data_IF_851730027825
#
_entry.id   IF_851730027825
#
_cell.length_a   1.000
_cell.length_b   1.000
_cell.length_c   1.000
_cell.angle_alpha   90.00
_cell.angle_beta   90.00
_cell.angle_gamma   90.00
#
_symmetry.space_group_name_H-M   'P 1'
#
loop_
_entity.id
_entity.type
_entity.pdbx_description
1 polymer ?
#
# COMPACT_ATOMS: atom_id res chain seq x y z
N UNK A 1 -19.72 12.41 -9.00
CA UNK A 1 -18.41 11.24 -8.88
C UNK A 1 -18.61 10.81 -7.74
N UNK A 2 -18.74 9.34 -7.70
CA UNK A 2 -18.95 8.79 -6.03
C UNK A 2 -17.36 7.84 -5.62
N UNK A 3 -16.74 8.52 -4.38
CA UNK A 3 -15.71 8.17 -4.51
C UNK A 3 -16.05 7.24 -2.95
N UNK A 4 -15.16 6.33 -3.00
CA UNK A 4 -14.93 5.16 -1.86
C UNK A 4 -13.39 5.53 -1.17
N UNK A 5 -13.62 6.26 0.30
CA UNK A 5 -12.34 5.89 0.80
C UNK A 5 -12.16 4.13 1.77
N UNK A 6 -11.22 4.21 1.42
CA UNK A 6 -10.73 2.48 1.99
C UNK A 6 -9.84 2.63 3.21
N UNK A 7 -9.54 2.29 4.40
CA UNK A 7 -8.37 2.17 5.29
C UNK A 7 -8.47 0.89 6.07
N UNK A 8 -7.65 0.52 6.65
CA UNK A 8 -7.11 -0.50 7.79
C UNK A 8 -8.40 -0.23 8.61
N UNK A 9 -7.71 0.93 9.23
CA UNK A 9 -8.21 1.15 10.87
C UNK A 9 -9.48 2.34 10.94
N UNK A 10 -10.10 2.79 11.88
CA UNK A 10 -10.74 4.27 11.97
C UNK A 10 -10.03 5.24 12.42
N UNK A 11 -8.78 4.53 13.13
CA UNK A 11 -7.61 5.58 13.74
C UNK A 11 -7.16 5.91 12.69
N UNK A 12 -6.75 5.66 11.34
CA UNK A 12 -5.79 6.01 10.59
C UNK A 12 -6.41 7.17 9.66
N UNK A 13 -8.54 7.63 10.20
CA UNK A 13 -9.03 8.71 9.52
C UNK A 13 -9.58 9.62 10.27
N UNK A 14 -8.74 10.58 10.87
CA UNK A 14 -9.22 11.32 12.11
C UNK A 14 -9.63 12.60 11.20
N UNK A 15 -10.36 12.82 10.27
CA UNK A 15 -10.79 13.88 10.01
C UNK A 15 -12.37 13.78 9.36
N UNK A 16 -12.88 14.97 9.88
CA UNK A 16 -14.58 14.72 9.50
C UNK A 16 -14.99 14.88 8.24
N UNK A 17 -13.66 15.52 7.34
CA UNK A 17 -13.86 15.72 5.67
C UNK A 17 -13.68 14.15 5.47
N UNK A 18 -12.75 13.53 5.91
CA UNK A 18 -12.40 12.65 5.18
C UNK A 18 -13.83 11.28 5.58
N UNK A 19 -14.52 11.97 6.84
CA UNK A 19 -15.88 11.15 7.11
C UNK A 19 -17.23 11.24 6.20
N UNK A 20 -17.13 12.37 5.60
CA UNK A 20 -18.55 12.36 4.92
C UNK A 20 -18.40 12.20 3.46
N UNK A 21 -17.53 11.07 3.25
CA UNK A 21 -17.70 10.49 2.09
C UNK A 21 -17.31 8.88 2.51
N UNK A 22 -18.48 7.77 1.88
CA UNK A 22 -18.35 6.36 2.21
C UNK A 22 -17.01 5.84 2.24
N UNK A 23 -17.20 5.13 3.65
CA UNK A 23 -15.80 4.70 4.02
C UNK A 23 -16.23 3.15 4.24
N UNK A 24 -15.09 2.63 4.03
CA UNK A 24 -15.00 1.07 4.13
C UNK A 24 -13.57 0.77 5.30
N UNK A 25 -13.78 0.55 6.28
CA UNK A 25 -12.85 -0.13 7.50
C UNK A 25 -12.52 -1.41 6.89
N UNK A 26 -11.46 -2.11 6.72
CA UNK A 26 -11.03 -3.23 5.52
C UNK A 26 -10.63 -4.50 7.02
N UNK A 27 -10.02 -3.90 8.13
CA UNK A 27 -8.94 -4.38 8.60
C UNK A 27 -7.68 -4.30 8.26
N UNK A 28 -6.66 -4.95 9.06
CA UNK A 28 -4.87 -4.53 8.93
C UNK A 28 -4.88 -5.60 7.69
N UNK A 29 -3.97 -5.57 6.88
CA UNK A 29 -3.17 -6.37 5.94
C UNK A 29 -4.11 -6.88 4.30
N UNK A 30 -3.01 -7.23 3.33
CA UNK A 30 -3.59 -7.09 2.06
C UNK A 30 -4.49 -8.07 1.94
N UNK A 31 -4.65 -9.14 2.91
CA UNK A 31 -6.34 -10.23 2.57
C UNK A 31 -7.44 -10.11 2.77
N UNK A 32 -7.67 -9.13 4.28
CA UNK A 32 -8.25 -8.27 5.02
C UNK A 32 -9.48 -6.85 3.81
N UNK A 33 -7.95 -6.82 3.22
CA UNK A 33 -8.66 -5.51 2.41
C UNK A 33 -9.11 -6.02 1.16
N UNK A 34 -8.56 -7.00 0.13
CA UNK A 34 -8.86 -7.73 -0.75
C UNK A 34 -10.43 -8.29 -0.56
N UNK A 35 -11.17 -9.12 0.51
CA UNK A 35 -11.97 -9.60 1.16
C UNK A 35 -12.81 -8.54 1.19
N UNK A 36 -12.54 -6.95 1.67
CA UNK A 36 -13.43 -6.58 2.22
C UNK A 36 -14.07 -5.24 0.93
N UNK A 37 -12.95 -5.21 -0.17
CA UNK A 37 -13.13 -4.44 -1.29
C UNK A 37 -14.22 -5.05 -2.00
N UNK A 38 -13.74 -6.56 -2.03
CA UNK A 38 -14.13 -7.62 -3.20
C UNK A 38 -16.02 -7.43 -2.96
N UNK A 39 -16.03 -7.66 -1.30
CA UNK A 39 -17.46 -7.78 -0.74
C UNK A 39 -18.10 -6.10 -1.63
N UNK A 40 -17.67 -5.38 -1.14
CA UNK A 40 -18.14 -3.81 -1.38
C UNK A 40 -18.31 -3.53 -2.83
N UNK A 41 -17.49 -3.68 -3.64
CA UNK A 41 -17.71 -3.57 -5.00
C UNK A 41 -18.53 -4.76 -5.81
N UNK A 42 -18.92 -6.16 -4.77
CA UNK A 42 -19.90 -6.93 -5.78
C UNK A 42 -21.67 -5.84 -5.23
N UNK A 43 -21.20 -4.84 -4.76
CA UNK A 43 -22.97 -4.56 -4.00
C UNK A 43 -22.89 -2.89 -4.67
N UNK A 44 -21.62 -2.40 -4.83
CA UNK A 44 -21.66 -1.10 -5.19
C UNK A 44 -20.77 -0.90 -6.18
N UNK A 45 -20.88 0.24 -7.18
CA UNK A 45 -19.85 1.01 -8.13
C UNK A 45 -19.35 2.43 -7.56
N UNK A 46 -18.15 2.62 -7.52
CA UNK A 46 -17.93 4.00 -7.41
C UNK A 46 -16.60 4.45 -8.73
N UNK A 47 -16.74 5.53 -8.63
CA UNK A 47 -15.87 6.03 -9.50
C UNK A 47 -14.57 6.29 -9.63
N UNK A 48 -14.34 6.45 -8.20
CA UNK A 48 -12.60 6.51 -7.11
C UNK A 48 -12.40 5.56 -6.20
N UNK A 49 -11.89 5.23 -5.83
CA UNK A 49 -11.50 4.31 -4.63
C UNK A 49 -9.90 4.82 -4.51
N UNK A 50 -9.86 5.80 -2.88
CA UNK A 50 -8.74 5.70 -2.62
C UNK A 50 -8.59 5.21 -1.17
N UNK A 51 -7.27 4.43 -1.52
CA UNK A 51 -7.02 3.82 -0.18
C UNK A 51 -6.59 4.49 0.46
N UNK A 52 -5.96 4.70 1.91
CA UNK A 52 -5.36 5.89 2.67
C UNK A 52 -5.29 5.39 3.75
N UNK A 53 -3.99 5.05 4.49
CA UNK A 53 -3.33 4.77 6.21
C UNK A 53 -2.45 5.31 6.39
N UNK A 54 -1.79 4.55 7.60
CA UNK A 54 -0.02 5.03 7.79
C UNK A 54 0.69 4.03 6.87
N UNK A 55 2.51 4.52 7.10
CA UNK A 55 3.51 3.95 6.21
C UNK A 55 4.13 3.99 7.00
N UNK A 56 5.36 2.97 6.63
CA UNK A 56 6.50 3.53 7.49
C UNK A 56 7.83 3.93 6.20
N UNK A 57 8.51 4.85 6.33
CA UNK A 57 9.28 5.27 5.09
C UNK A 57 10.96 4.36 5.57
N UNK A 58 11.37 4.28 4.11
CA UNK A 58 13.05 3.83 4.15
C UNK A 58 13.74 4.87 3.83
N UNK A 59 13.29 6.79 4.00
CA UNK A 59 14.28 7.63 3.46
C UNK A 59 14.06 8.22 4.50
N UNK A 60 15.29 9.12 4.32
CA UNK A 60 15.03 10.45 5.94
C UNK A 60 14.45 11.61 4.48
N UNK A 61 14.42 11.47 3.14
CA UNK A 61 13.63 12.53 2.69
C UNK A 61 12.33 12.36 3.00
N UNK A 62 11.15 11.85 3.78
CA UNK A 62 10.17 11.92 4.30
C UNK A 62 10.22 12.03 5.48
N UNK A 63 9.22 12.72 6.46
CA UNK A 63 9.30 13.03 8.04
C UNK A 63 8.02 12.07 8.29
N UNK A 64 7.42 12.61 9.64
CA UNK A 64 6.58 11.75 10.43
C UNK A 64 5.68 13.01 9.90
N UNK A 65 4.49 12.42 9.89
CA UNK A 65 3.36 13.77 9.35
C UNK A 65 2.93 14.08 7.64
N UNK A 66 4.31 13.79 6.42
CA UNK A 66 4.41 13.87 5.36
C UNK A 66 3.38 13.38 4.91
N UNK A 67 2.31 13.66 4.03
CA UNK A 67 1.46 13.12 3.12
C UNK A 67 2.30 12.87 1.45
N UNK A 68 1.79 11.64 1.18
CA UNK A 68 2.68 11.24 0.04
C UNK A 68 1.07 10.50 -1.09
N UNK A 69 1.47 10.59 -2.08
CA UNK A 69 0.90 9.84 -3.25
C UNK A 69 1.73 8.61 -3.50
N UNK A 70 0.93 7.54 -3.44
CA UNK A 70 1.84 5.90 -4.31
C UNK A 70 2.10 5.83 -5.03
N UNK A 71 2.24 6.72 -5.98
CA UNK A 71 2.55 6.22 -7.75
C UNK A 71 2.50 4.82 -8.29
N UNK A 72 3.66 4.08 -7.68
CA UNK A 72 3.60 2.65 -7.97
C UNK A 72 3.46 1.67 -6.25
N UNK A 73 2.86 0.70 -6.41
CA UNK A 73 2.95 -0.33 -5.36
C UNK A 73 3.58 -1.67 -5.65
N UNK A 74 4.59 -2.26 -4.66
CA UNK A 74 5.21 -3.50 -5.51
C UNK A 74 4.81 -4.46 -4.10
N UNK A 75 4.25 -5.70 -4.54
CA UNK A 75 3.81 -6.71 -3.65
C UNK A 75 5.44 -7.65 -3.22
N UNK A 76 5.82 -6.90 -2.35
CA UNK A 76 7.45 -7.58 -2.41
C UNK A 76 8.01 -8.79 -1.71
N UNK A 77 6.75 -9.46 -1.11
CA UNK A 77 6.76 -10.60 -0.98
C UNK A 77 6.24 -12.10 -1.78
N UNK A 78 5.85 -11.57 -3.34
CA UNK A 78 5.26 -12.45 -3.76
C UNK A 78 6.82 -13.16 -5.17
N UNK A 79 7.19 -14.36 -4.28
CA UNK A 79 8.73 -14.93 -4.90
C UNK A 79 8.87 -16.32 -4.52
N UNK A 80 9.94 -16.60 -4.49
CA UNK A 80 10.58 -17.76 -3.88
C UNK A 80 11.64 -17.29 -3.04
N UNK A 81 12.55 -18.31 -1.92
CA UNK A 81 13.80 -17.62 -1.85
C UNK A 81 14.85 -18.88 -2.51
N UNK A 82 16.15 -18.50 -2.81
CA UNK A 82 16.83 -19.52 -3.81
C UNK A 82 18.18 -19.59 -2.32
N UNK A 83 18.86 -19.99 -1.58
CA UNK A 83 19.63 -19.98 -0.72
C UNK A 83 19.27 -18.68 0.52
N UNK A 84 20.23 -17.49 0.12
CA UNK A 84 20.26 -16.34 1.13
C UNK A 84 19.11 -15.35 0.11
N UNK A 85 19.03 -15.82 -0.73
CA UNK A 85 18.62 -14.40 -2.00
C UNK A 85 17.18 -15.12 -2.01
N UNK A 86 16.34 -13.90 -2.33
CA UNK A 86 14.74 -13.88 -2.61
C UNK A 86 14.75 -12.95 -4.22
N UNK A 87 13.84 -14.79 -5.02
CA UNK A 87 13.37 -13.86 -6.32
C UNK A 87 12.24 -13.53 -6.54
N UNK A 88 11.77 -12.64 -7.31
CA UNK A 88 10.46 -12.25 -7.32
C UNK A 88 10.22 -13.86 -8.96
N UNK A 89 8.82 -13.61 -8.99
CA UNK A 89 8.30 -14.46 -9.99
C UNK A 89 7.95 -13.60 -10.95
N UNK A 90 8.74 -13.50 -12.55
CA UNK A 90 9.11 -13.19 -13.39
C UNK A 90 8.12 -13.68 -14.17
N UNK A 91 7.57 -14.75 -14.44
CA UNK A 91 6.90 -15.90 -15.58
C UNK A 91 5.60 -15.67 -15.15
N UNK A 92 4.95 -15.07 -14.80
CA UNK A 92 3.54 -15.29 -14.02
C UNK A 92 2.57 -14.76 -14.63
N UNK A 93 1.91 -14.30 -15.04
CA UNK A 93 0.60 -13.74 -15.19
C UNK A 93 -0.01 -13.03 -14.66
N UNK A 94 0.30 -12.59 -13.59
CA UNK A 94 0.00 -12.27 -12.19
C UNK A 94 1.32 -10.20 -11.74
N UNK A 95 0.78 -9.47 -11.94
CA UNK A 95 1.65 -8.86 -11.82
C UNK A 95 2.06 -8.41 -10.58
N UNK A 96 3.38 -8.34 -10.04
CA UNK A 96 3.69 -8.20 -9.06
C UNK A 96 3.81 -6.67 -8.38
N UNK A 97 4.25 -5.51 -9.54
CA UNK A 97 3.97 -4.09 -9.50
C UNK A 97 2.57 -3.63 -10.07
N UNK A 98 2.06 -2.00 -9.66
CA UNK A 98 1.37 -1.95 -9.99
C UNK A 98 1.48 -0.26 -10.36
N UNK A 99 1.25 0.46 -11.26
CA UNK A 99 1.24 1.76 -11.18
C UNK A 99 -0.34 2.49 -11.37
N UNK A 100 -0.39 3.47 -10.47
CA UNK A 100 -1.04 4.82 -10.01
C UNK A 100 -0.92 5.51 -11.56
N UNK A 101 -2.15 6.16 -11.82
CA UNK A 101 -1.52 7.48 -12.33
C UNK A 101 -2.31 8.88 -11.19
N UNK A 102 -1.25 9.62 -11.48
CA UNK A 102 -1.39 10.97 -10.53
C UNK A 102 -2.87 11.40 -10.70
N UNK A 103 -3.54 11.55 -9.23
CA UNK A 103 -4.11 12.27 -9.25
C UNK A 103 -4.16 13.21 -8.29
N UNK A 104 -2.93 14.02 -7.89
CA UNK A 104 -2.66 14.80 -6.83
C UNK A 104 -1.70 15.64 -7.19
N UNK A 105 -1.32 16.82 -6.19
CA UNK A 105 0.19 17.48 -6.72
C UNK A 105 1.05 16.84 -5.41
N UNK A 106 1.04 16.08 -4.59
CA UNK A 106 1.74 15.21 -3.54
C UNK A 106 2.46 14.64 -4.40
N UNK A 107 3.98 14.96 -3.25
CA UNK A 107 5.08 13.99 -3.27
C UNK A 107 5.09 12.55 -3.60
N UNK A 108 5.04 12.23 -4.96
CA UNK A 108 4.93 10.45 -5.51
C UNK A 108 6.40 9.53 -5.01
N UNK A 109 5.70 8.79 -4.52
CA UNK A 109 6.86 7.69 -3.53
C UNK A 109 6.84 6.22 -4.39
N UNK A 110 7.64 5.21 -4.37
CA UNK A 110 7.08 4.13 -4.27
C UNK A 110 7.33 3.34 -3.35
N UNK A 111 6.00 2.30 -3.22
CA UNK A 111 5.47 1.89 -2.24
C UNK A 111 5.68 -0.16 -2.16
N UNK A 112 5.97 -0.55 -1.41
CA UNK A 112 5.76 -1.92 -0.96
C UNK A 112 4.93 -2.26 -0.31
N UNK A 113 3.94 -3.24 -0.63
CA UNK A 113 2.89 -3.64 0.66
C UNK A 113 3.65 -5.08 0.75
N UNK A 114 3.25 -5.51 2.61
CA UNK A 114 4.42 -6.37 3.07
C UNK A 114 3.16 -7.05 4.36
N UNK A 115 3.21 -8.16 4.36
CA UNK A 115 2.46 -8.58 5.74
C UNK A 115 3.29 -8.35 7.00
N UNK A 116 4.67 -7.99 7.15
CA UNK A 116 5.15 -7.85 8.27
C UNK A 116 6.06 -6.43 7.56
N UNK A 117 6.08 -5.72 8.47
CA UNK A 117 6.82 -4.02 8.21
C UNK A 117 7.95 -4.64 8.67
N UNK A 118 9.20 -4.28 8.25
CA UNK A 118 10.24 -4.08 8.31
C UNK A 118 10.78 -3.61 10.15
N UNK A 119 11.62 -4.25 10.61
CA UNK A 119 11.94 -3.50 12.17
C UNK A 119 13.17 -3.60 12.30
N UNK A 120 14.47 -4.37 11.58
CA UNK A 120 15.67 -5.05 11.67
C UNK A 120 16.36 -4.40 10.80
N UNK A 121 17.53 -4.12 10.93
CA UNK A 121 18.06 -3.37 10.13
C UNK A 121 18.83 -4.26 8.63
N UNK A 122 19.06 -5.25 9.02
CA UNK A 122 19.38 -6.39 8.15
C UNK A 122 18.27 -6.68 6.91
N UNK A 123 16.65 -6.63 7.64
CA UNK A 123 16.19 -6.93 7.01
C UNK A 123 15.92 -5.72 5.77
N UNK A 124 15.89 -4.23 6.55
CA UNK A 124 15.81 -3.08 5.98
C UNK A 124 16.40 -2.72 4.49
N UNK A 125 17.99 -3.22 4.67
CA UNK A 125 19.34 -3.34 3.49
C UNK A 125 18.77 -4.21 2.93
N UNK A 126 18.38 -5.07 2.94
CA UNK A 126 18.01 -6.47 1.93
C UNK A 126 16.76 -5.62 0.89
N UNK A 127 15.75 -5.26 1.55
CA UNK A 127 14.28 -4.69 0.77
C UNK A 127 15.19 -3.25 0.10
N UNK A 128 15.77 -2.48 0.74
CA UNK A 128 16.20 -1.39 -0.21
C UNK A 128 16.86 -1.78 -1.47
N UNK A 129 17.88 -2.43 -1.29
CA UNK A 129 18.91 -3.51 -2.24
C UNK A 129 18.21 -3.62 -3.44
N UNK A 130 16.91 -4.15 -2.76
CA UNK A 130 16.63 -5.56 -3.72
C UNK A 130 15.39 -4.16 -4.77
N UNK A 131 14.40 -3.71 -4.23
CA UNK A 131 13.06 -2.61 -4.53
C UNK A 131 13.38 -1.53 -4.38
N UNK A 132 14.39 -0.91 -3.86
CA UNK A 132 14.59 0.51 -3.79
C UNK A 132 13.56 1.43 -3.11
N UNK A 133 12.32 0.48 -2.44
CA UNK A 133 11.15 1.66 -1.87
C UNK A 133 11.68 3.07 -0.96
N UNK A 134 10.46 3.84 -1.16
CA UNK A 134 10.03 4.94 -0.38
C UNK A 134 9.67 4.97 1.23
N UNK A 135 8.48 4.08 0.96
CA UNK A 135 7.47 3.50 1.66
C UNK A 135 7.27 2.03 1.90
N UNK A 136 6.51 1.56 2.57
CA UNK A 136 5.76 0.44 3.25
C UNK A 136 4.52 0.15 3.72
N UNK A 137 3.78 -0.08 3.43
CA UNK A 137 2.45 -0.24 4.13
C UNK A 137 1.62 -1.64 4.50
N UNK A 138 0.59 -2.28 4.59
CA UNK A 138 -0.10 -3.62 4.63
C UNK A 138 -1.16 -3.73 3.83
N UNK A 139 -1.44 -2.90 3.13
CA UNK A 139 -2.56 -2.80 2.15
C UNK A 139 -2.70 -2.63 0.86
#
# INVERSE_FOLDING_TARGET
MKVLIVSATKSEIASDKVMSFPVLITGVGMVNTAIGLTRKLSNSTFDLIINMGIAGSFTDSLKVGDIVEVAEDIFSEIGFEDGSDFSQFQDFEIPTSYKNESKTSLKKVIGITVNTVHGNEGSIEKIIDRLKPDIESME
#
